data_IF_746910533930
#
_entry.id   IF_746910533930
#
_cell.length_a   1.000
_cell.length_b   1.000
_cell.length_c   1.000
_cell.angle_alpha   90.00
_cell.angle_beta   90.00
_cell.angle_gamma   90.00
#
_symmetry.space_group_name_H-M   'P 1'
#
loop_
_entity.id
_entity.type
_entity.pdbx_description
1 polymer ?
#
# COMPACT_ATOMS: atom_id res chain seq x y z
N UNK A 1 2.92 3.45 -4.91
CA UNK A 1 2.47 2.82 -5.87
C UNK A 1 0.43 2.94 -5.99
N UNK A 2 0.19 2.74 -7.32
CA UNK A 2 -1.28 3.13 -7.60
C UNK A 2 -1.35 2.55 -8.91
N UNK A 3 -2.77 2.11 -9.26
CA UNK A 3 -2.96 1.48 -10.73
C UNK A 3 -2.86 2.57 -11.64
N UNK A 4 -2.78 3.78 -11.91
CA UNK A 4 -2.82 4.56 -12.84
C UNK A 4 -1.51 4.72 -13.12
N UNK A 5 -0.31 4.25 -12.45
CA UNK A 5 1.54 4.55 -12.74
C UNK A 5 1.36 2.96 -13.22
N UNK A 6 0.24 1.78 -13.20
CA UNK A 6 1.20 0.69 -13.80
C UNK A 6 -0.10 0.52 -15.08
N UNK A 7 0.97 1.19 -16.10
CA UNK A 7 0.63 0.73 -17.70
C UNK A 7 0.64 -0.55 -18.32
N UNK A 8 -0.30 -1.01 -19.14
CA UNK A 8 -0.30 -2.43 -20.01
C UNK A 8 0.20 -1.89 -21.83
N UNK A 9 1.35 -2.47 -22.07
CA UNK A 9 1.69 -2.41 -23.57
C UNK A 9 0.24 -3.27 -24.27
N UNK A 10 0.74 -3.24 -25.63
CA UNK A 10 -0.07 -3.43 -26.63
C UNK A 10 -0.10 -5.43 -26.46
N UNK A 11 1.06 -5.92 -26.01
CA UNK A 11 1.54 -6.70 -25.78
C UNK A 11 1.18 -7.84 -24.61
N UNK A 12 0.06 -6.55 -23.67
CA UNK A 12 -0.19 -7.18 -22.34
C UNK A 12 1.00 -7.67 -21.69
N UNK A 13 2.12 -6.50 -21.42
CA UNK A 13 3.40 -5.97 -20.73
C UNK A 13 3.37 -5.15 -19.66
N UNK A 14 3.09 -5.77 -18.39
CA UNK A 14 3.19 -4.18 -17.45
C UNK A 14 4.31 -3.64 -17.24
N UNK A 15 4.51 -2.24 -17.25
CA UNK A 15 5.32 -1.29 -17.03
C UNK A 15 4.51 -0.44 -15.97
N UNK A 16 5.68 0.14 -14.98
CA UNK A 16 5.61 1.49 -14.33
C UNK A 16 5.92 2.35 -15.15
N UNK A 17 4.78 3.55 -14.71
CA UNK A 17 5.29 4.94 -15.43
C UNK A 17 5.02 5.98 -14.24
N UNK A 18 5.05 7.50 -14.43
CA UNK A 18 5.15 8.20 -13.73
C UNK A 18 6.19 8.00 -12.31
N UNK A 19 7.05 8.45 -12.44
CA UNK A 19 8.45 8.42 -11.46
C UNK A 19 8.52 10.37 -10.83
N UNK A 20 7.09 10.94 -11.14
CA UNK A 20 7.47 12.15 -10.31
C UNK A 20 7.32 12.21 -9.04
N UNK A 21 7.07 11.62 -8.06
CA UNK A 21 7.57 11.26 -6.82
C UNK A 21 8.43 10.09 -6.39
N UNK A 22 9.52 9.48 -7.18
CA UNK A 22 10.17 8.47 -6.82
C UNK A 22 10.91 9.30 -6.50
N UNK A 23 11.80 8.94 -5.48
CA UNK A 23 13.29 9.19 -4.88
C UNK A 23 14.32 8.45 -4.33
N UNK A 24 15.35 8.35 -4.29
CA UNK A 24 16.36 7.33 -4.46
C UNK A 24 17.04 7.51 -3.25
N UNK A 25 16.81 6.13 -2.34
CA UNK A 25 16.61 6.05 -0.89
C UNK A 25 18.30 5.75 -0.83
N UNK A 26 18.74 6.74 0.40
CA UNK A 26 20.24 7.03 0.80
C UNK A 26 20.20 6.37 2.25
N UNK A 27 20.81 5.77 2.29
CA UNK A 27 21.02 5.33 3.65
C UNK A 27 21.37 6.64 5.02
N UNK A 28 20.42 6.73 6.21
CA UNK A 28 20.72 7.98 6.85
C UNK A 28 19.69 9.04 6.33
N UNK A 29 18.96 8.83 5.25
CA UNK A 29 17.80 10.34 4.84
C UNK A 29 16.93 10.07 4.78
N UNK A 30 15.39 10.67 5.87
CA UNK A 30 14.38 10.13 5.77
C UNK A 30 13.45 11.79 4.62
N UNK A 31 12.59 10.77 3.95
CA UNK A 31 11.87 11.31 2.41
C UNK A 31 10.50 11.92 2.71
N UNK A 32 10.29 12.85 2.59
CA UNK A 32 9.43 13.86 2.59
C UNK A 32 8.49 13.77 1.09
N UNK A 33 7.08 13.06 1.30
CA UNK A 33 6.12 12.72 -0.18
C UNK A 33 5.45 14.47 0.25
N UNK A 34 4.89 14.83 -1.05
CA UNK A 34 4.22 16.00 -1.29
C UNK A 34 2.85 15.39 -0.72
N UNK A 35 2.18 16.97 -0.25
CA UNK A 35 0.35 16.67 -0.05
C UNK A 35 -0.11 16.39 -1.40
N UNK A 36 -0.20 14.67 -1.82
CA UNK A 36 -0.71 14.26 -2.98
C UNK A 36 -0.42 13.13 -2.78
N UNK A 37 -1.71 12.39 -2.70
CA UNK A 37 -1.49 10.78 -3.22
C UNK A 37 -2.68 10.18 -2.62
N UNK A 38 -3.38 9.05 -3.46
CA UNK A 38 -4.72 8.46 -3.66
C UNK A 38 -4.64 7.81 -1.82
N UNK A 39 -5.31 8.37 -1.30
CA UNK A 39 -5.26 7.68 0.44
C UNK A 39 -5.83 6.33 0.55
N UNK A 40 -5.92 6.32 -0.24
CA UNK A 40 -6.45 4.69 0.08
C UNK A 40 -5.37 3.67 -0.64
N UNK A 41 -4.39 3.80 -1.04
CA UNK A 41 -3.60 3.01 -1.52
C UNK A 41 -2.15 3.00 -0.43
N UNK A 42 -2.49 4.03 0.72
CA UNK A 42 -1.47 3.95 1.68
C UNK A 42 -1.17 3.56 2.96
N UNK A 43 0.22 3.15 3.26
CA UNK A 43 0.08 2.02 3.92
C UNK A 43 -0.28 2.63 5.96
N UNK A 44 -0.82 2.12 6.54
CA UNK A 44 -0.94 2.55 8.16
C UNK A 44 -0.11 3.88 8.43
N UNK A 45 1.02 3.08 8.59
CA UNK A 45 2.41 3.91 8.96
C UNK A 45 2.42 5.33 8.37
N UNK A 46 2.13 5.40 6.92
CA UNK A 46 2.36 6.69 6.54
C UNK A 46 0.82 7.31 6.67
N UNK A 47 -0.01 7.41 7.11
CA UNK A 47 -1.53 7.48 7.43
C UNK A 47 -1.28 8.27 8.84
N UNK A 48 -1.01 7.33 9.63
CA UNK A 48 -1.10 7.55 11.17
C UNK A 48 0.35 8.45 11.07
N UNK A 49 1.70 9.00 10.38
CA UNK A 49 2.41 10.09 10.27
C UNK A 49 1.48 11.20 10.07
N UNK A 50 0.46 11.45 9.11
CA UNK A 50 -0.16 13.02 9.01
C UNK A 50 -1.03 12.89 10.07
N UNK A 51 -1.47 11.92 10.70
CA UNK A 51 -2.38 12.80 11.98
C UNK A 51 -1.63 13.27 13.15
N UNK A 52 -0.80 13.31 13.07
CA UNK A 52 0.24 13.66 14.19
C UNK A 52 1.00 15.22 13.67
N UNK A 53 1.08 15.52 12.51
CA UNK A 53 1.29 16.52 12.20
C UNK A 53 -0.20 18.18 11.83
N UNK A 54 -0.50 17.31 12.28
CA UNK A 54 -2.18 18.00 12.02
C UNK A 54 -2.56 18.80 14.01
N UNK A 55 -2.22 18.55 14.81
CA UNK A 55 -2.19 18.95 16.16
C UNK A 55 -1.33 20.12 16.07
N UNK A 56 -2.28 21.36 16.52
CA UNK A 56 -1.11 22.83 17.08
C UNK A 56 -1.15 22.56 18.46
N UNK A 57 -0.23 21.69 19.17
CA UNK A 57 -0.08 21.70 20.47
C UNK A 57 1.21 23.00 20.24
N UNK A 58 1.31 23.80 20.99
CA UNK A 58 2.35 24.92 21.42
C UNK A 58 3.29 24.97 22.04
N UNK A 59 3.82 23.49 21.83
CA UNK A 59 5.10 23.07 22.36
C UNK A 59 6.20 22.99 21.25
N UNK A 60 7.25 23.91 21.61
CA UNK A 60 8.59 24.16 21.14
C UNK A 60 9.45 22.50 19.97
N UNK A 61 9.16 22.82 18.81
CA UNK A 61 9.61 22.54 17.58
C UNK A 61 10.53 21.19 18.32
N UNK A 62 9.92 20.06 18.07
CA UNK A 62 10.07 18.56 18.21
C UNK A 62 10.27 18.10 16.59
N UNK A 63 11.29 18.23 16.11
CA UNK A 63 11.54 17.88 14.21
C UNK A 63 10.42 17.02 14.37
N UNK A 64 9.74 17.58 13.16
CA UNK A 64 8.15 17.33 12.84
C UNK A 64 8.48 15.51 12.64
N UNK A 65 7.97 14.63 12.31
CA UNK A 65 8.52 12.98 12.49
C UNK A 65 8.24 12.94 11.26
N UNK A 66 9.54 12.27 10.97
CA UNK A 66 9.64 12.68 8.99
C UNK A 66 9.28 11.30 7.95
N UNK A 67 7.55 11.75 7.44
CA UNK A 67 7.28 10.74 6.41
C UNK A 67 8.29 9.59 6.66
N UNK A 68 8.08 8.08 6.99
CA UNK A 68 8.76 7.06 6.41
C UNK A 68 8.69 6.38 5.22
N UNK A 69 8.96 7.34 4.20
CA UNK A 69 8.80 6.57 2.76
C UNK A 69 9.78 4.97 2.93
N UNK A 70 9.46 3.35 2.96
CA UNK A 70 10.17 2.77 3.21
C UNK A 70 9.83 1.78 2.08
N UNK A 71 10.52 0.87 1.58
CA UNK A 71 10.08 -0.20 0.70
C UNK A 71 9.01 -0.99 1.37
N UNK A 72 8.72 -0.95 2.70
CA UNK A 72 7.24 -1.91 2.65
C UNK A 72 6.20 -1.32 2.54
N UNK A 73 6.46 0.36 2.47
CA UNK A 73 5.00 0.87 1.79
C UNK A 73 4.50 0.56 0.51
N UNK A 74 5.58 0.23 -0.17
CA UNK A 74 5.48 -0.07 -1.91
C UNK A 74 5.12 -1.74 -1.93
N UNK A 75 5.46 -2.03 -0.89
CA UNK A 75 4.28 -3.68 -1.16
C UNK A 75 3.23 -3.32 -0.44
N UNK A 76 2.84 -2.91 0.73
CA UNK A 76 1.25 -2.99 1.23
C UNK A 76 0.59 -2.13 -0.19
N UNK A 77 1.18 -0.82 -0.73
CA UNK A 77 -0.17 -0.63 -2.18
C UNK A 77 0.48 -1.68 -3.42
N UNK A 78 0.98 -2.21 -3.23
CA UNK A 78 0.76 -3.26 -4.58
C UNK A 78 -0.01 -4.67 -3.65
N UNK A 79 -0.15 -4.91 -2.44
CA UNK A 79 -1.04 -5.73 -1.79
C UNK A 79 -2.36 -5.02 -2.10
N UNK A 80 -2.51 -3.91 -1.98
CA UNK A 80 -3.83 -3.31 -2.16
C UNK A 80 -4.56 -3.37 -3.48
N UNK A 81 -3.67 -3.33 -4.89
CA UNK A 81 -3.80 -3.29 -6.16
C UNK A 81 -4.73 -4.55 -6.54
N UNK A 82 -3.49 -5.77 -5.80
CA UNK A 82 -3.74 -7.17 -6.33
C UNK A 82 -5.03 -7.69 -5.31
N UNK A 83 -5.18 -6.99 -4.54
CA UNK A 83 -6.87 -7.11 -3.83
C UNK A 83 -7.93 -6.52 -4.60
N UNK A 84 -7.28 -5.48 -5.01
CA UNK A 84 -8.71 -4.85 -6.11
C UNK A 84 -9.09 -5.41 -7.64
N UNK A 85 -8.05 -6.52 -7.84
CA UNK A 85 -8.37 -6.99 -9.14
C UNK A 85 -8.85 -8.23 -9.10
N UNK A 86 -8.09 -8.62 -7.75
CA UNK A 86 -8.76 -9.92 -7.81
C UNK A 86 -10.23 -9.94 -6.95
N UNK A 87 -10.65 -8.76 -6.61
CA UNK A 87 -11.94 -8.91 -5.69
C UNK A 87 -13.04 -7.98 -6.10
N UNK A 88 -12.04 -6.85 -6.70
CA UNK A 88 -13.32 -5.84 -7.33
C UNK A 88 -13.86 -5.11 -6.67
N UNK A 89 -13.02 -5.08 -5.31
CA UNK A 89 -13.85 -3.94 -4.06
C UNK A 89 -12.39 -3.76 -3.40
N UNK A 90 -12.02 -2.73 -2.59
CA UNK A 90 -10.80 -2.20 -1.83
C UNK A 90 -11.35 -2.92 -0.41
N UNK A 91 -10.15 -3.77 -0.09
CA UNK A 91 -9.85 -4.29 1.42
C UNK A 91 -10.28 -4.03 2.46
N UNK A 92 -10.80 -2.59 2.72
CA UNK A 92 -11.06 -1.83 3.79
C UNK A 92 -12.55 -1.41 3.27
N UNK A 93 -12.71 -1.59 2.56
CA UNK A 93 -14.27 -0.86 2.16
C UNK A 93 -15.31 -2.16 1.86
N UNK A 94 -16.72 -2.00 2.12
CA UNK A 94 -17.66 -3.43 2.48
C UNK A 94 -17.79 -3.40 0.89
N UNK A 95 -18.20 -4.45 0.55
CA UNK A 95 -17.97 -4.79 -1.22
C UNK A 95 -19.31 -4.30 -2.00
N UNK A 96 -20.35 -4.05 -0.84
CA UNK A 96 -21.33 -3.00 -1.10
C UNK A 96 -21.56 -1.98 -0.90
N UNK A 97 -20.11 -1.33 -0.09
CA UNK A 97 -19.85 0.09 -0.09
C UNK A 97 -19.66 0.83 -1.01
N UNK A 98 -19.91 1.79 -1.61
CA UNK A 98 -19.49 2.91 -2.62
C UNK A 98 -18.43 3.49 -1.89
N UNK A 99 -16.89 3.55 -2.44
CA UNK A 99 -15.81 4.00 -2.07
C UNK A 99 -16.22 5.78 -2.21
N UNK A 100 -17.20 6.10 -3.72
CA UNK A 100 -17.04 7.45 -3.34
C UNK A 100 -18.19 7.91 -2.41
N UNK A 101 -18.46 7.62 -1.15
CA UNK A 101 -19.51 7.88 -0.37
C UNK A 101 -18.57 8.18 0.79
N UNK A 102 -17.31 7.65 0.58
CA UNK A 102 -16.41 7.87 2.43
C UNK A 102 -15.62 8.85 1.52
N UNK A 103 -15.43 9.66 2.73
CA UNK A 103 -14.65 10.75 3.04
C UNK A 103 -13.02 9.98 3.36
N UNK A 104 -11.73 10.49 2.64
CA UNK A 104 -10.32 10.39 3.01
C UNK A 104 -10.27 10.25 4.32
N UNK A 105 -10.76 10.69 5.27
CA UNK A 105 -10.37 10.52 6.26
C UNK A 105 -10.74 9.63 6.92
N UNK A 106 -11.85 8.71 6.70
CA UNK A 106 -12.35 7.95 6.54
C UNK A 106 -11.97 6.91 6.48
N UNK A 107 -11.52 6.86 4.77
CA UNK A 107 -10.80 5.60 5.01
C UNK A 107 -9.58 5.11 4.84
N UNK A 108 -9.05 6.33 5.64
CA UNK A 108 -7.57 6.50 6.57
C UNK A 108 -7.71 5.89 7.82
N UNK A 109 -8.75 5.93 8.29
CA UNK A 109 -9.42 5.33 9.60
C UNK A 109 -9.65 3.92 9.45
N UNK A 110 -10.58 3.41 8.32
CA UNK A 110 -10.53 2.41 8.33
C UNK A 110 -9.01 1.56 8.26
N UNK A 111 -8.11 2.19 7.24
CA UNK A 111 -6.95 1.86 6.93
C UNK A 111 -6.17 1.49 8.03
N UNK A 112 -6.01 1.97 9.38
CA UNK A 112 -5.16 1.80 10.48
C UNK A 112 -5.80 1.11 11.51
N UNK A 113 -7.21 1.30 11.49
CA UNK A 113 -7.95 0.46 12.28
C UNK A 113 -8.63 -0.77 12.62
N UNK A 114 -8.91 -0.93 11.06
CA UNK A 114 -9.77 -2.32 10.52
C UNK A 114 -8.55 -3.22 10.23
N UNK A 115 -9.16 -4.76 10.15
CA UNK A 115 -8.28 -5.73 9.31
C UNK A 115 -8.88 -5.33 7.82
N UNK A 116 -7.71 -6.32 7.09
CA UNK A 116 -8.27 -6.11 5.54
C UNK A 116 -9.37 -7.48 5.61
N UNK A 117 -10.08 -7.68 4.68
CA UNK A 117 -11.08 -8.39 4.33
C UNK A 117 -10.33 -9.48 3.58
N UNK A 118 -10.60 -10.64 3.91
CA UNK A 118 -10.22 -12.06 2.96
C UNK A 118 -10.84 -11.79 1.40
N UNK A 119 -9.74 -12.56 0.98
CA UNK A 119 -10.16 -12.84 -0.75
C UNK A 119 -11.19 -13.97 -0.33
N UNK A 120 -12.35 -13.93 -1.58
CA UNK A 120 -13.14 -15.40 -1.51
C UNK A 120 -12.29 -16.46 -1.58
N UNK A 121 -12.95 -17.17 -0.56
CA UNK A 121 -12.56 -19.11 -0.16
C UNK A 121 -12.28 -19.02 -1.82
N UNK A 122 -12.80 -19.16 -3.29
CA UNK A 122 -12.43 -19.73 -4.09
C UNK A 122 -11.47 -19.57 -4.84
N UNK A 123 -10.86 -18.67 -4.40
CA UNK A 123 -8.57 -18.64 -4.36
C UNK A 123 -8.06 -18.90 -3.80
N UNK A 124 -7.06 -19.85 -4.64
CA UNK A 124 -5.98 -20.50 -3.69
C UNK A 124 -5.62 -20.05 -2.27
N UNK A 125 -5.26 -20.99 -1.24
CA UNK A 125 -5.35 -20.01 0.17
C UNK A 125 -3.89 -20.18 0.05
N UNK A 126 -2.81 -19.77 -0.63
CA UNK A 126 -1.60 -19.43 -0.87
C UNK A 126 -1.33 -18.23 -1.45
N UNK A 127 -2.11 -17.77 -2.15
CA UNK A 127 -2.74 -16.22 -2.98
C UNK A 127 -3.59 -15.39 -1.84
N UNK A 128 -4.27 -16.04 -1.07
CA UNK A 128 -4.79 -15.47 0.02
C UNK A 128 -3.65 -14.46 0.99
N UNK A 129 -3.20 -16.14 1.39
CA UNK A 129 -2.04 -15.93 2.15
C UNK A 129 -1.02 -15.00 1.82
N UNK A 130 -0.80 -14.78 1.22
CA UNK A 130 0.47 -14.09 0.15
C UNK A 130 -0.27 -12.32 0.39
N UNK A 131 -1.37 -12.26 -0.35
CA UNK A 131 -1.83 -10.72 0.12
C UNK A 131 -2.06 -10.37 1.08
N UNK A 132 -2.29 -11.30 2.33
CA UNK A 132 -2.47 -10.68 3.54
C UNK A 132 -0.99 -10.48 4.12
N UNK A 133 -0.15 -11.09 3.72
CA UNK A 133 1.17 -10.63 3.97
C UNK A 133 2.03 -9.65 3.70
N UNK A 134 1.07 -9.08 2.23
CA UNK A 134 1.39 -7.85 1.80
C UNK A 134 0.88 -6.62 2.65
N UNK A 135 -0.19 -7.28 3.21
CA UNK A 135 -1.22 -6.28 4.05
C UNK A 135 -1.04 -6.26 5.70
N UNK A 136 -0.18 -6.58 5.80
CA UNK A 136 0.64 -6.46 7.18
C UNK A 136 0.30 -4.91 7.79
N UNK A 137 -0.16 -4.79 8.81
CA UNK A 137 0.21 -3.22 9.84
C UNK A 137 1.40 -2.88 10.01
N UNK A 138 1.82 -3.92 10.49
CA UNK A 138 2.87 -3.65 10.94
C UNK A 138 4.58 -3.60 9.76
N UNK A 139 5.02 -2.74 9.61
CA UNK A 139 5.82 -2.45 8.21
C UNK A 139 7.22 -3.79 8.61
N UNK A 140 7.72 -3.64 9.79
CA UNK A 140 8.57 -4.78 10.11
C UNK A 140 8.39 -6.44 10.17
N UNK A 141 6.74 -6.78 9.86
CA UNK A 141 6.32 -8.18 9.27
C UNK A 141 5.70 -8.10 8.09
N UNK A 142 5.82 -6.97 7.55
CA UNK A 142 5.10 -6.84 6.20
C UNK A 142 6.12 -7.57 5.35
N UNK A 143 5.65 -8.64 4.66
CA UNK A 143 6.36 -9.48 3.35
C UNK A 143 7.46 -8.23 2.21
N UNK A 144 8.49 -8.82 2.47
CA UNK A 144 9.72 -7.91 1.51
C UNK A 144 9.43 -8.15 0.05
N UNK A 145 9.52 -7.73 -0.81
CA UNK A 145 9.75 -8.03 -2.56
C UNK A 145 10.53 -9.45 -2.50
N UNK A 146 11.74 -9.63 -1.67
CA UNK A 146 12.39 -10.67 -1.50
C UNK A 146 11.86 -11.75 -1.34
N UNK A 147 11.06 -12.09 -0.14
CA UNK A 147 10.39 -13.18 -0.29
C UNK A 147 8.97 -13.31 -0.86
N UNK A 148 8.78 -12.67 -1.66
CA UNK A 148 7.63 -12.87 -2.74
C UNK A 148 8.33 -13.16 -3.47
N UNK A 149 9.09 -13.16 -4.28
CA UNK A 149 10.05 -13.73 -4.85
C UNK A 149 9.98 -15.21 -5.40
N UNK A 150 10.44 -15.70 -3.68
CA UNK A 150 10.50 -17.08 -3.38
C UNK A 150 9.15 -17.88 -3.54
N UNK A 151 7.92 -16.99 -2.82
CA UNK A 151 6.48 -17.66 -3.44
C UNK A 151 6.67 -18.61 -4.35
N UNK A 152 6.29 -20.35 -4.85
CA UNK A 152 6.43 -21.17 -5.56
C UNK A 152 5.60 -20.65 -6.91
N UNK A 153 4.37 -20.04 -6.53
CA UNK A 153 3.33 -19.68 -7.63
C UNK A 153 4.24 -18.73 -8.38
N UNK A 154 4.56 -17.57 -7.76
CA UNK A 154 5.75 -16.50 -8.22
C UNK A 154 6.99 -16.60 -9.27
N UNK A 155 7.71 -17.49 -8.19
CA UNK A 155 8.90 -17.87 -9.28
C UNK A 155 9.29 -19.02 -10.09
N UNK A 156 7.55 -19.68 -10.22
CA UNK A 156 7.44 -20.50 -11.60
C UNK A 156 6.49 -19.36 -12.57
N UNK A 157 5.78 -18.26 -12.44
CA UNK A 157 5.50 -17.04 -13.68
C UNK A 157 7.12 -16.76 -14.45
N UNK A 158 8.30 -16.51 -13.35
CA UNK A 158 9.16 -15.71 -13.53
C UNK A 158 10.11 -16.62 -14.57
N UNK A 159 9.97 -18.35 -14.37
CA UNK A 159 10.87 -18.46 -15.51
C UNK A 159 10.34 -18.60 -17.04
N UNK A 160 9.19 -18.00 -17.58
CA UNK A 160 8.63 -18.03 -18.44
C UNK A 160 9.38 -17.19 -19.53
#
# INVERSE_FOLDING_TARGET
>A
MKPDNVLLTEDLKVKLADFGLTRKLREGKEYMTFLGGTTVYQAPEVLQSQTVQQIPTGREKEKPQRRTQTIAVDIWAIGIMLFELLAQHHPFIGKDEDAANLSEMEIGNRIVNLQPTELPSHYPVRLRNLIMAMLSKDPSRRITAEEILEVPEVAASLKK
#
